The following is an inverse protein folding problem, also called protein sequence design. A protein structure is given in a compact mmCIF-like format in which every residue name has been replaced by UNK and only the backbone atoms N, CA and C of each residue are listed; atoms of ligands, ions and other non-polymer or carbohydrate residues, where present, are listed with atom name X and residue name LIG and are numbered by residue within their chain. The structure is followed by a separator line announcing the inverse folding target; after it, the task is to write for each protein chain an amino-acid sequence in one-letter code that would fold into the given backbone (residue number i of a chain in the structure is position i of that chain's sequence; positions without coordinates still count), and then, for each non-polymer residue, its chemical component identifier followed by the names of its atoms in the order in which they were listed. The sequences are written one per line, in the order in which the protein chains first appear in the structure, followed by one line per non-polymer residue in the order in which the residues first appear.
data_IF_741456603452
#
_entry.id   IF_741456603452
#
_cell.length_a   1.000
_cell.length_b   1.000
_cell.length_c   1.000
_cell.angle_alpha   90.00
_cell.angle_beta   90.00
_cell.angle_gamma   90.00
#
_symmetry.space_group_name_H-M   'P 1'
#
loop_
_entity.id
_entity.type
_entity.pdbx_description
1 polymer ?
#
# COMPACT_ATOMS: atom_id res chain seq x y z
N UNK A 1 -19.19 -7.67 -13.52
CA UNK A 1 -18.10 -6.24 -14.37
C UNK A 1 -17.44 -6.20 -12.98
N UNK A 2 -16.16 -5.96 -12.73
CA UNK A 2 -15.48 -5.59 -11.78
C UNK A 2 -15.90 -4.43 -11.19
N UNK A 3 -15.83 -3.88 -9.64
CA UNK A 3 -16.01 -2.45 -9.33
C UNK A 3 -15.31 -1.75 -9.93
N UNK A 4 -15.44 -0.27 -10.88
CA UNK A 4 -14.45 0.52 -10.68
C UNK A 4 -13.86 1.10 -9.07
N UNK A 5 -12.24 0.49 -9.02
CA UNK A 5 -11.82 0.56 -8.22
C UNK A 5 -10.81 2.27 -8.25
N UNK A 6 -10.70 3.04 -7.41
CA UNK A 6 -9.81 4.42 -7.94
C UNK A 6 -8.30 3.97 -7.48
N UNK A 7 -7.80 4.63 -9.08
CA UNK A 7 -6.31 3.99 -9.01
C UNK A 7 -6.08 5.37 -8.43
N UNK A 8 -4.60 5.33 -7.47
CA UNK A 8 -3.80 6.71 -6.60
C UNK A 8 -2.79 6.06 -6.77
N UNK A 9 -1.73 7.31 -6.27
CA UNK A 9 -0.51 6.86 -6.07
C UNK A 9 -0.15 5.96 -4.86
N UNK A 10 0.70 5.16 -4.14
CA UNK A 10 0.81 4.43 -3.11
C UNK A 10 1.55 5.53 -2.02
N UNK A 11 1.75 6.60 -1.97
CA UNK A 11 2.31 7.70 -1.62
C UNK A 11 1.17 8.21 -0.91
N UNK A 12 0.15 8.39 -1.63
CA UNK A 12 -0.90 8.87 -0.90
C UNK A 12 -2.10 8.15 -0.54
N UNK A 13 -1.43 6.83 0.15
CA UNK A 13 -2.10 5.57 0.54
C UNK A 13 -2.42 6.46 1.87
N UNK A 14 -1.86 6.82 3.16
CA UNK A 14 -2.35 7.35 4.87
C UNK A 14 -3.20 8.36 4.35
N UNK A 15 -3.47 9.04 3.17
CA UNK A 15 -5.02 10.13 2.97
C UNK A 15 -5.86 9.34 2.76
N UNK A 16 -5.58 8.55 1.99
CA UNK A 16 -6.90 7.78 1.23
C UNK A 16 -7.33 6.47 1.77
N UNK A 17 -6.94 5.87 3.35
CA UNK A 17 -6.73 4.90 3.93
C UNK A 17 -8.21 5.75 4.96
N UNK A 18 -8.43 7.09 5.06
CA UNK A 18 -9.20 8.04 5.73
C UNK A 18 -10.27 8.30 4.91
N UNK A 19 -10.26 8.40 3.85
CA UNK A 19 -11.17 8.20 2.61
C UNK A 19 -12.52 7.74 2.19
N UNK A 20 -13.62 7.40 2.02
CA UNK A 20 -14.51 6.93 1.02
C UNK A 20 -15.02 7.89 0.38
N UNK A 21 -15.34 7.35 -1.00
CA UNK A 21 -16.37 7.85 -2.51
C UNK A 21 -17.67 7.35 -1.77
N UNK A 22 -18.92 8.77 -2.03
CA UNK A 22 -19.86 8.10 -1.61
C UNK A 22 -20.29 9.14 -2.75
N UNK A 23 -21.57 8.48 -3.63
CA UNK A 23 -22.00 9.62 -4.84
C UNK A 23 -21.01 10.25 -5.69
N UNK A 24 -20.13 9.47 -6.20
CA UNK A 24 -19.12 10.42 -6.87
C UNK A 24 -18.54 11.49 -5.83
N UNK A 25 -18.47 11.75 -4.97
CA UNK A 25 -17.88 12.96 -4.10
C UNK A 25 -16.72 11.86 -3.06
N UNK A 26 -16.01 12.28 -2.47
CA UNK A 26 -14.89 12.09 -1.71
C UNK A 26 -15.25 12.45 -0.38
N UNK A 27 -15.32 11.62 0.82
CA UNK A 27 -15.82 11.92 1.68
C UNK A 27 -15.17 11.09 2.69
N UNK A 28 -14.46 11.88 4.03
CA UNK A 28 -13.82 11.47 5.41
C UNK A 28 -14.37 10.23 5.99
N UNK A 29 -14.12 9.38 6.12
CA UNK A 29 -14.32 8.14 7.15
C UNK A 29 -15.05 9.09 8.40
N UNK A 30 -15.81 8.14 9.25
CA UNK A 30 -16.56 8.54 10.33
C UNK A 30 -15.17 8.01 11.50
N UNK A 31 -14.94 8.52 12.58
CA UNK A 31 -13.78 7.81 13.16
C UNK A 31 -12.55 8.70 13.42
N UNK A 32 -12.08 8.11 14.50
CA UNK A 32 -10.50 8.74 14.44
C UNK A 32 -9.88 8.36 13.42
N UNK A 33 -8.72 9.48 13.49
CA UNK A 33 -8.13 9.37 12.20
C UNK A 33 -6.95 7.65 12.13
N UNK A 34 -6.92 7.16 11.20
CA UNK A 34 -5.73 6.15 10.97
C UNK A 34 -4.47 6.68 10.37
N UNK A 35 -3.54 6.28 11.53
CA UNK A 35 -2.60 6.43 11.51
C UNK A 35 -1.70 4.86 10.83
N UNK A 36 -1.48 4.92 9.59
CA UNK A 36 -0.72 3.55 9.37
C UNK A 36 0.11 3.05 10.09
N UNK A 37 1.51 4.17 10.51
CA UNK A 37 2.70 3.72 11.15
C UNK A 37 2.14 3.14 12.55
N UNK A 38 1.52 3.05 13.20
CA UNK A 38 1.00 2.87 14.40
C UNK A 38 0.19 1.52 14.38
N UNK A 39 0.17 0.75 13.10
CA UNK A 39 -0.78 -0.02 13.36
C UNK A 39 0.45 -1.14 13.15
N UNK A 40 0.29 -2.60 13.64
CA UNK A 40 1.06 -3.42 13.48
C UNK A 40 1.52 -4.21 12.06
N UNK A 41 2.44 -4.23 11.87
CA UNK A 41 3.04 -4.63 9.97
C UNK A 41 3.06 -6.13 10.14
N UNK A 42 2.07 -7.01 8.86
CA UNK A 42 2.19 -8.51 8.84
C UNK A 42 2.82 -8.77 7.92
N UNK A 43 3.50 -9.68 7.23
CA UNK A 43 3.38 -10.09 5.76
C UNK A 43 2.65 -11.76 5.93
N UNK A 44 2.50 -11.38 4.24
CA UNK A 44 1.86 -12.50 3.88
C UNK A 44 2.58 -13.35 2.50
N UNK A 45 2.71 -14.39 2.38
CA UNK A 45 3.20 -14.58 0.87
C UNK A 45 2.23 -14.91 0.09
N UNK A 46 2.08 -14.40 -1.13
CA UNK A 46 1.01 -14.91 -2.19
C UNK A 46 1.84 -15.80 -3.01
N UNK A 47 1.18 -15.92 -4.23
CA UNK A 47 1.57 -16.54 -5.84
C UNK A 47 1.18 -15.45 -6.64
N UNK A 48 1.70 -14.92 -7.47
CA UNK A 48 1.34 -13.79 -8.59
C UNK A 48 1.91 -14.79 -9.84
N UNK A 49 0.76 -14.88 -10.71
CA UNK A 49 0.84 -15.61 -12.31
C UNK A 49 1.52 -14.80 -12.76
N UNK A 50 2.34 -14.66 -14.04
CA UNK A 50 3.05 -14.25 -14.80
C UNK A 50 3.15 -12.36 -14.56
N UNK A 51 4.13 -12.57 -13.42
CA UNK A 51 3.87 -11.09 -12.46
C UNK A 51 4.83 -10.12 -13.73
N UNK A 52 4.05 -8.67 -13.32
CA UNK A 52 4.34 -7.43 -14.70
C UNK A 52 5.72 -7.25 -14.51
N UNK A 53 6.63 -7.19 -13.21
CA UNK A 53 7.43 -7.12 -13.15
C UNK A 53 8.66 -7.66 -14.05
N UNK A 54 8.42 -9.02 -15.05
CA UNK A 54 9.25 -9.94 -15.54
C UNK A 54 8.77 -9.67 -16.67
N UNK A 55 8.13 -8.78 -17.69
CA UNK A 55 7.40 -8.53 -18.80
C UNK A 55 6.75 -9.71 -19.30
N UNK A 56 6.16 -9.96 -20.58
CA UNK A 56 5.21 -10.46 -21.17
C UNK A 56 5.77 -12.12 -21.32
N UNK A 57 5.16 -13.21 -20.80
CA UNK A 57 5.77 -14.25 -21.22
C UNK A 57 5.59 -14.80 -22.63
N UNK A 58 6.59 -15.89 -23.16
CA UNK A 58 6.06 -16.38 -24.28
C UNK A 58 4.32 -17.16 -24.37
N UNK A 59 3.55 -16.66 -25.30
CA UNK A 59 1.89 -16.97 -25.53
C UNK A 59 2.18 -18.48 -25.14
N UNK A 60 0.65 -19.12 -24.09
CA UNK A 60 0.41 -20.06 -23.56
C UNK A 60 1.08 -20.21 -22.41
N UNK A 61 2.11 -19.49 -21.91
CA UNK A 61 2.82 -19.99 -20.55
C UNK A 61 2.49 -19.22 -19.70
N UNK A 62 2.13 -20.13 -18.29
CA UNK A 62 1.57 -19.44 -17.19
C UNK A 62 2.82 -19.98 -16.27
N UNK A 63 4.05 -18.66 -15.32
CA UNK A 63 4.55 -18.76 -14.75
C UNK A 63 4.26 -17.78 -13.01
N UNK A 64 3.80 -18.80 -11.99
CA UNK A 64 3.33 -17.92 -11.17
C UNK A 64 4.56 -18.36 -9.89
N UNK A 65 4.97 -17.09 -9.64
CA UNK A 65 6.31 -17.11 -8.45
C UNK A 65 5.74 -16.15 -7.30
N UNK A 66 6.28 -16.83 -6.06
CA UNK A 66 6.17 -16.11 -4.27
C UNK A 66 6.29 -14.74 -4.52
N UNK A 67 5.23 -14.00 -3.78
CA UNK A 67 5.75 -12.27 -4.12
C UNK A 67 4.87 -11.99 -2.29
N UNK A 68 5.85 -11.58 -1.28
CA UNK A 68 5.81 -11.08 -0.40
C UNK A 68 4.88 -9.66 -0.64
N UNK A 69 3.76 -10.05 0.29
CA UNK A 69 2.97 -8.81 0.78
C UNK A 69 2.54 -7.93 1.77
N UNK A 70 2.69 -7.06 1.77
CA UNK A 70 2.93 -6.60 3.90
C UNK A 70 1.30 -5.54 3.98
N UNK A 71 0.83 -6.16 4.93
CA UNK A 71 -0.60 -5.72 5.48
C UNK A 71 -0.27 -4.67 6.95
N UNK A 72 -0.93 -4.05 6.76
CA UNK A 72 -1.05 -2.82 8.27
C UNK A 72 -2.54 -3.59 8.69
N UNK A 73 -2.40 -4.23 10.17
CA UNK A 73 -3.55 -4.36 10.53
C UNK A 73 -3.85 -3.38 11.59
N UNK A 74 -4.68 -2.17 11.41
CA UNK A 74 -5.14 -1.25 12.67
C UNK A 74 -6.55 -1.61 12.85
N UNK A 75 -6.86 -0.87 14.17
CA UNK A 75 -7.94 -1.11 15.37
C UNK A 75 -9.06 -0.82 14.48
N UNK A 76 -10.31 -1.68 14.57
CA UNK A 76 -11.89 -1.83 14.49
C UNK A 76 -11.91 -2.71 12.83
N UNK A 77 -10.81 -3.74 12.86
CA UNK A 77 -10.41 -4.86 11.89
C UNK A 77 -10.04 -4.16 10.53
N UNK A 78 -9.70 -2.97 10.47
CA UNK A 78 -9.05 -2.84 9.23
C UNK A 78 -7.39 -2.81 8.51
N UNK A 79 -7.83 -4.06 7.28
CA UNK A 79 -6.58 -3.93 6.97
C UNK A 79 -6.69 -3.83 5.75
N UNK A 80 -5.03 -2.93 5.75
CA UNK A 80 -4.73 -2.48 4.68
C UNK A 80 -3.44 -2.83 4.25
N UNK A 81 -3.51 -3.61 2.56
CA UNK A 81 -2.49 -3.67 2.21
C UNK A 81 -1.31 -2.72 1.74
N UNK A 82 0.15 -2.95 2.30
CA UNK A 82 0.98 -1.35 2.51
C UNK A 82 1.79 -2.01 1.22
N UNK A 83 2.39 -2.95 1.10
CA UNK A 83 3.45 -3.70 0.15
C UNK A 83 4.15 -2.19 -0.76
N UNK A 84 3.29 -1.70 -1.59
CA UNK A 84 4.30 -0.61 -2.19
C UNK A 84 4.52 0.91 -1.55
N UNK A 85 3.96 0.97 -0.44
CA UNK A 85 4.20 2.18 0.25
C UNK A 85 4.92 2.53 1.22
N UNK A 86 5.50 0.66 2.19
CA UNK A 86 6.53 0.44 3.20
C UNK A 86 8.01 1.16 1.91
N UNK A 87 8.69 0.65 1.04
CA UNK A 87 9.82 1.38 0.54
C UNK A 87 9.52 2.46 0.95
N UNK A 88 8.34 3.48 -0.05
CA UNK A 88 8.23 4.78 -0.04
C UNK A 88 8.49 5.58 1.66
N UNK A 89 8.03 4.86 2.66
CA UNK A 89 7.90 5.70 3.93
C UNK A 89 9.22 5.19 4.61
N UNK A 90 9.98 4.18 4.32
CA UNK A 90 11.67 3.70 4.87
C UNK A 90 12.59 4.74 3.74
N UNK A 91 12.43 5.13 3.16
CA UNK A 91 13.30 5.69 2.19
C UNK A 91 12.98 7.45 2.71
N UNK A 92 11.72 7.83 2.71
CA UNK A 92 11.59 9.47 2.85
C UNK A 92 11.80 8.86 4.79
N UNK A 93 11.79 8.37 5.71
CA UNK A 93 12.28 8.66 6.94
C UNK A 93 13.74 8.48 7.15
N UNK A 94 14.79 8.04 6.13
CA UNK A 94 16.05 7.74 5.96
C UNK A 94 16.32 9.30 5.40
N UNK A 95 15.61 10.00 4.66
CA UNK A 95 16.28 11.47 3.89
C UNK A 95 16.11 12.20 5.23
N UNK A 96 14.84 11.94 5.73
CA UNK A 96 14.25 13.46 7.18
C UNK A 96 15.49 12.60 7.92
N UNK A 97 16.15 11.71 8.64
CA UNK A 97 17.11 11.42 9.45
C UNK A 97 18.72 11.99 8.69
N UNK A 98 19.16 11.80 7.80
CA UNK A 98 20.20 12.50 6.94
C UNK A 98 20.04 14.13 7.17
N UNK A 99 19.09 14.47 6.86
CA UNK A 99 18.79 16.02 6.78
C UNK A 99 18.81 16.68 8.06
N UNK A 100 18.61 15.61 9.21
CA UNK A 100 18.61 16.41 10.56
C UNK A 100 20.03 15.72 11.15
N UNK A 101 20.68 14.95 10.51
CA UNK A 101 22.37 14.83 10.81
C UNK A 101 22.69 16.20 10.39
N UNK A 102 22.79 16.51 9.26
CA UNK A 102 23.51 18.02 8.78
C UNK A 102 23.21 18.97 8.97
N UNK A 103 22.50 19.23 9.71
CA UNK A 103 21.95 20.26 10.45
C UNK A 103 22.56 20.68 11.71
N UNK A 104 23.34 19.23 12.59
CA UNK A 104 24.17 19.61 13.52
C UNK A 104 25.60 19.48 13.46
#
# INVERSE_FOLDING_TARGET
MAPLVPIFSADSLPDHVNTVRRNFQEKRRKGEQVNLKDCPLLEMTQFSCNPPQNGVPEPGVVVCEPVVRLFRRCAGGLMVETTSWEPIRLAEEAKQKQAANTKQ
#
